data_IF_191848792568
#
_entry.id   IF_191848792568
#
_cell.length_a   1.000
_cell.length_b   1.000
_cell.length_c   1.000
_cell.angle_alpha   90.00
_cell.angle_beta   90.00
_cell.angle_gamma   90.00
#
_symmetry.space_group_name_H-M   'P 1'
#
loop_
_entity.id
_entity.type
_entity.pdbx_description
1 polymer ?
#
# COMPACT_ATOMS: atom_id res chain seq x y z
N UNK A 1 -17.85 -34.67 18.84
CA UNK A 1 -16.52 -33.81 18.91
C UNK A 1 -15.91 -33.22 18.19
N UNK A 2 -15.89 -31.91 18.07
CA UNK A 2 -15.27 -31.50 16.76
C UNK A 2 -14.07 -31.67 16.28
N UNK A 3 -13.62 -31.96 15.04
CA UNK A 3 -12.50 -32.65 14.42
C UNK A 3 -11.31 -31.77 14.82
N UNK A 4 -10.21 -31.99 16.00
CA UNK A 4 -9.40 -30.81 15.76
C UNK A 4 -8.30 -31.08 14.67
N UNK A 5 -8.62 -31.82 13.86
CA UNK A 5 -7.47 -32.08 12.50
C UNK A 5 -7.73 -30.84 11.47
N UNK A 6 -9.24 -31.02 11.29
CA UNK A 6 -9.40 -29.64 10.04
C UNK A 6 -9.26 -28.48 10.43
N UNK A 7 -9.48 -27.91 11.64
CA UNK A 7 -9.03 -26.24 12.41
C UNK A 7 -7.42 -26.32 12.54
N UNK A 8 -6.67 -27.63 12.71
CA UNK A 8 -5.08 -27.02 12.94
C UNK A 8 -4.70 -27.45 11.23
N UNK A 9 -5.20 -27.89 9.73
CA UNK A 9 -5.26 -27.89 8.51
C UNK A 9 -5.42 -26.45 7.92
N UNK A 10 -6.57 -25.87 8.59
CA UNK A 10 -6.87 -24.54 8.35
C UNK A 10 -5.82 -23.09 8.77
N UNK A 11 -5.48 -23.83 9.65
CA UNK A 11 -4.52 -22.48 10.66
C UNK A 11 -3.60 -23.09 9.71
N UNK A 12 -2.62 -23.94 9.63
CA UNK A 12 -1.22 -24.45 8.97
C UNK A 12 -1.24 -23.58 7.50
N UNK A 13 -2.27 -24.04 6.99
CA UNK A 13 -2.48 -23.21 5.34
C UNK A 13 -2.91 -21.83 5.44
N UNK A 14 -3.47 -20.97 6.60
CA UNK A 14 -3.50 -20.05 6.94
C UNK A 14 -2.60 -19.41 6.77
N UNK A 15 -1.39 -19.83 8.14
CA UNK A 15 -0.11 -19.56 7.99
C UNK A 15 0.71 -19.20 6.93
N UNK A 16 1.07 -20.48 5.86
CA UNK A 16 1.63 -20.66 4.81
C UNK A 16 1.45 -20.01 4.13
N UNK A 17 0.28 -19.87 3.95
CA UNK A 17 -0.66 -18.07 2.51
C UNK A 17 -0.42 -16.86 3.31
N UNK A 18 0.26 -16.76 4.50
CA UNK A 18 0.59 -15.30 5.19
C UNK A 18 2.00 -15.07 5.13
N UNK A 19 2.65 -16.16 5.33
CA UNK A 19 4.36 -16.54 4.61
C UNK A 19 4.89 -15.85 3.77
N UNK A 20 4.01 -16.99 2.55
CA UNK A 20 4.43 -16.23 0.97
C UNK A 20 3.87 -15.36 0.69
N UNK A 21 2.51 -14.83 1.36
CA UNK A 21 2.35 -12.92 1.04
C UNK A 21 3.55 -12.77 1.27
N UNK A 22 4.01 -12.49 2.50
CA UNK A 22 4.80 -11.59 2.85
C UNK A 22 6.21 -11.83 2.56
N UNK A 23 6.95 -12.87 2.25
CA UNK A 23 7.92 -13.36 1.11
C UNK A 23 7.69 -12.26 -0.51
N UNK A 24 6.69 -12.33 -0.62
CA UNK A 24 6.29 -11.95 -2.26
C UNK A 24 6.21 -10.49 -2.31
N UNK A 25 5.51 -10.21 -1.28
CA UNK A 25 5.50 -8.37 -0.96
C UNK A 25 7.01 -7.60 -0.63
N UNK A 26 7.52 -8.19 0.25
CA UNK A 26 8.67 -7.61 0.65
C UNK A 26 10.24 -7.65 -0.13
N UNK A 27 9.94 -8.99 -0.78
CA UNK A 27 11.42 -9.74 -1.81
C UNK A 27 11.14 -8.87 -3.32
N UNK A 28 10.13 -7.79 -3.47
CA UNK A 28 9.82 -7.14 -4.73
C UNK A 28 10.81 -5.87 -4.76
N UNK A 29 11.05 -5.53 -6.16
CA UNK A 29 11.96 -4.40 -6.37
C UNK A 29 10.93 -2.85 -6.52
N UNK A 30 9.81 -3.17 -6.62
CA UNK A 30 8.78 -2.06 -6.77
C UNK A 30 8.19 -1.76 -4.91
N UNK A 31 7.85 -0.58 -4.92
CA UNK A 31 7.51 -0.10 -3.52
C UNK A 31 5.79 -0.16 -3.87
N UNK A 32 5.60 -0.57 -2.77
CA UNK A 32 4.44 -1.23 -3.07
C UNK A 32 3.57 -0.83 -1.51
N UNK A 33 2.46 0.00 -1.42
CA UNK A 33 1.34 0.33 -0.05
C UNK A 33 -0.03 -0.16 -0.47
N UNK A 34 -0.54 -0.47 0.64
CA UNK A 34 -2.31 -0.67 0.53
C UNK A 34 -2.60 0.04 1.65
N UNK A 35 -3.86 0.54 1.32
CA UNK A 35 -4.48 1.28 2.41
C UNK A 35 -6.10 1.31 2.12
N UNK A 36 -6.52 1.74 3.53
CA UNK A 36 -7.89 1.23 3.83
C UNK A 36 -8.42 2.89 2.55
N UNK A 37 -9.80 3.02 2.45
CA UNK A 37 -11.16 3.58 1.79
C UNK A 37 -10.82 5.30 2.69
N UNK A 38 -10.00 5.16 3.48
CA UNK A 38 -10.11 6.70 4.35
C UNK A 38 -8.50 7.08 4.36
N UNK A 39 -7.79 6.12 3.33
CA UNK A 39 -6.40 6.73 3.14
C UNK A 39 -5.09 6.61 4.47
N UNK A 40 -5.57 5.70 4.81
CA UNK A 40 -4.54 4.73 6.03
C UNK A 40 -3.91 3.68 6.01
N UNK A 41 -2.59 3.70 5.84
CA UNK A 41 -1.89 2.57 5.68
C UNK A 41 -2.12 1.46 6.33
N UNK A 42 -2.86 0.03 5.32
CA UNK A 42 -2.87 -1.33 6.27
C UNK A 42 -1.47 -2.01 6.01
N UNK A 43 -0.78 -1.58 5.41
CA UNK A 43 0.52 -2.64 4.72
C UNK A 43 1.67 -1.98 3.72
N UNK A 44 2.72 -1.85 3.89
CA UNK A 44 3.69 -1.53 3.02
C UNK A 44 4.64 -2.52 3.21
N UNK A 45 5.49 -2.52 1.77
CA UNK A 45 6.55 -3.26 1.76
C UNK A 45 8.03 -2.57 2.00
N UNK A 46 9.37 -2.75 2.30
CA UNK A 46 10.49 -2.52 2.64
C UNK A 46 10.88 -2.08 1.64
N UNK A 47 10.42 -2.05 0.02
CA UNK A 47 10.87 -0.88 -0.68
C UNK A 47 9.56 0.33 -0.86
N UNK A 48 8.63 0.43 -0.26
CA UNK A 48 8.06 1.63 0.04
C UNK A 48 9.10 2.52 1.09
N UNK A 49 9.21 1.81 2.45
CA UNK A 49 9.87 2.48 3.39
C UNK A 49 11.21 3.26 2.63
N UNK A 50 11.97 2.16 2.02
CA UNK A 50 13.13 2.86 1.47
C UNK A 50 13.60 3.90 0.51
N UNK A 51 12.23 3.70 -0.53
CA UNK A 51 12.28 5.05 -1.59
C UNK A 51 12.18 6.18 -0.64
N UNK A 52 11.46 6.16 0.52
CA UNK A 52 10.60 7.20 1.13
C UNK A 52 11.92 7.91 2.53
N UNK A 53 12.76 6.95 2.89
CA UNK A 53 13.21 7.01 4.02
C UNK A 53 12.61 7.54 5.47
N UNK A 54 11.52 6.02 5.45
CA UNK A 54 11.06 5.95 7.09
C UNK A 54 11.09 5.08 7.63
N UNK A 55 11.14 5.14 8.61
CA UNK A 55 10.46 3.23 9.55
C UNK A 55 9.24 3.26 9.29
N UNK A 56 9.06 2.12 9.59
CA UNK A 56 7.75 1.43 9.52
C UNK A 56 6.73 1.96 10.53
N UNK A 57 7.26 2.33 12.10
CA UNK A 57 6.95 2.96 13.41
C UNK A 57 6.32 4.35 12.42
N UNK A 58 7.07 5.31 12.29
CA UNK A 58 6.76 6.69 11.09
C UNK A 58 5.79 6.40 10.05
N UNK A 59 6.09 5.82 9.56
CA UNK A 59 5.19 5.42 8.21
C UNK A 59 3.74 5.43 8.56
N UNK A 60 3.45 4.37 9.64
CA UNK A 60 1.96 4.09 10.29
C UNK A 60 1.35 5.46 10.64
N UNK A 61 2.40 6.36 10.50
CA UNK A 61 1.27 7.57 11.35
C UNK A 61 1.22 8.50 10.35
N UNK A 62 1.82 8.23 9.02
CA UNK A 62 1.81 9.23 7.85
C UNK A 62 0.44 9.23 7.37
N UNK A 63 0.00 9.91 6.75
CA UNK A 63 -1.18 9.96 5.38
C UNK A 63 -0.93 9.52 4.16
N UNK A 64 -1.09 9.05 2.98
CA UNK A 64 -0.45 8.87 1.40
C UNK A 64 -0.45 10.47 0.99
N UNK A 65 -1.44 10.71 0.96
CA UNK A 65 -1.95 12.50 0.80
C UNK A 65 -0.92 13.70 1.34
N UNK A 66 -0.57 13.24 2.54
CA UNK A 66 0.44 14.25 2.65
C UNK A 66 1.87 14.37 2.47
N UNK A 67 2.13 13.07 2.11
CA UNK A 67 3.35 12.73 0.84
C UNK A 67 3.71 13.05 -0.55
N UNK A 68 2.45 13.41 -1.20
CA UNK A 68 2.65 13.95 -2.11
C UNK A 68 2.60 15.29 -2.16
N UNK A 69 3.20 15.60 -3.89
CA UNK A 69 3.49 17.30 -3.86
C UNK A 69 1.62 18.14 -3.78
N UNK A 70 2.07 19.62 -3.37
CA UNK A 70 0.56 20.00 -2.95
C UNK A 70 -0.32 20.40 -4.21
N UNK A 71 0.62 20.48 -5.67
CA UNK A 71 -0.15 20.31 -6.89
C UNK A 71 -0.41 18.96 -7.96
N UNK A 72 0.04 17.69 -7.18
CA UNK A 72 -0.63 16.74 -7.43
C UNK A 72 -1.70 16.09 -7.03
N UNK A 73 -2.09 16.73 -5.70
CA UNK A 73 -3.06 16.11 -4.69
C UNK A 73 -3.98 15.91 -4.91
N UNK A 74 -4.92 17.24 -5.36
CA UNK A 74 -6.10 17.36 -6.30
C UNK A 74 -6.50 16.28 -7.15
N UNK A 75 -5.50 15.78 -7.65
CA UNK A 75 -5.59 15.15 -9.08
C UNK A 75 -5.80 13.73 -8.52
N UNK A 76 -5.01 13.29 -7.59
CA UNK A 76 -4.78 11.94 -7.26
C UNK A 76 -6.25 11.70 -6.24
N UNK A 77 -6.53 12.48 -5.53
CA UNK A 77 -7.70 12.89 -5.09
C UNK A 77 -9.39 12.29 -5.66
N UNK A 78 -9.12 12.97 -7.25
CA UNK A 78 -9.99 12.83 -7.47
C UNK A 78 -10.18 11.56 -8.24
N UNK A 79 -9.11 10.83 -8.80
CA UNK A 79 -8.86 9.78 -9.13
C UNK A 79 -9.21 8.48 -8.25
N UNK A 80 -8.92 8.96 -6.67
CA UNK A 80 -8.92 7.76 -5.88
C UNK A 80 -10.70 8.24 -5.36
N UNK A 81 -11.25 9.22 -5.82
CA UNK A 81 -12.85 9.10 -5.96
C UNK A 81 -13.05 8.31 -6.36
N UNK A 82 -12.76 8.12 -8.00
CA UNK A 82 -13.35 7.35 -9.12
C UNK A 82 -13.13 5.93 -8.59
N UNK A 83 -11.97 5.61 -7.95
CA UNK A 83 -11.86 3.99 -8.16
C UNK A 83 -12.66 3.67 -6.74
N UNK A 84 -12.72 4.64 -5.52
CA UNK A 84 -14.26 4.49 -4.31
C UNK A 84 -15.26 4.14 -4.89
N UNK A 85 -15.82 5.04 -5.77
CA UNK A 85 -17.21 4.93 -6.42
C UNK A 85 -17.60 3.49 -7.62
N UNK A 86 -16.52 3.06 -7.78
CA UNK A 86 -16.50 2.04 -8.84
C UNK A 86 -16.35 2.57 -10.42
N UNK A 87 -16.03 4.04 -10.87
CA UNK A 87 -16.45 4.62 -11.75
C UNK A 87 -15.23 3.86 -12.26
N UNK A 88 -14.21 3.98 -11.93
CA UNK A 88 -12.90 3.10 -12.97
C UNK A 88 -12.05 1.86 -11.69
N UNK A 89 -11.59 0.04 -12.75
CA UNK A 89 -10.98 -0.64 -12.28
C UNK A 89 -9.84 0.10 -11.55
N UNK A 90 -8.73 1.25 -11.97
CA UNK A 90 -7.37 1.29 -11.30
C UNK A 90 -7.10 3.00 -12.41
N UNK A 91 -6.06 3.27 -12.20
CA UNK A 91 -5.21 4.48 -12.60
C UNK A 91 -3.88 4.18 -12.95
N UNK A 92 -3.14 5.07 -13.49
CA UNK A 92 -2.25 5.26 -13.33
C UNK A 92 -1.81 6.58 -13.20
N UNK A 93 -0.54 7.57 -12.98
CA UNK A 93 -0.22 8.95 -12.88
C UNK A 93 1.19 8.87 -12.39
N UNK A 94 1.25 10.40 -13.17
CA UNK A 94 3.14 10.54 -13.05
C UNK A 94 2.64 11.14 -11.55
N UNK A 95 3.11 11.36 -10.50
CA UNK A 95 3.04 12.16 -9.27
C UNK A 95 4.94 12.37 -8.94
N UNK A 96 4.89 13.45 -7.87
CA UNK A 96 5.79 13.63 -7.27
C UNK A 96 5.65 13.84 -5.72
N UNK A 97 6.63 12.53 -5.05
CA UNK A 97 6.88 12.27 -3.77
C UNK A 97 7.85 12.69 -3.21
N UNK A 98 7.29 13.63 -1.50
CA UNK A 98 8.36 13.82 -0.28
C UNK A 98 9.16 12.74 0.42
N UNK A 99 10.34 12.52 0.07
CA UNK A 99 11.11 11.66 0.82
C UNK A 99 11.26 12.57 2.10
N UNK A 100 11.34 11.74 3.89
CA UNK A 100 11.60 12.24 4.74
C UNK A 100 12.80 13.53 4.86
N UNK A 101 13.78 13.35 4.53
CA UNK A 101 14.48 14.58 4.05
C UNK A 101 14.26 15.45 3.25
N UNK A 102 13.38 15.76 2.66
CA UNK A 102 12.70 17.25 1.99
C UNK A 102 13.24 16.65 0.76
N UNK A 103 13.68 15.82 -0.28
CA UNK A 103 13.84 15.74 -1.31
C UNK A 103 12.52 15.27 -2.08
N UNK A 104 12.52 16.29 -3.38
CA UNK A 104 11.33 15.25 -4.31
C UNK A 104 12.21 14.30 -4.72
N UNK A 105 10.96 13.50 -4.82
CA UNK A 105 11.20 12.21 -5.84
C UNK A 105 9.98 12.09 -7.17
N UNK A 106 10.24 12.13 -8.15
CA UNK A 106 9.35 11.56 -9.16
C UNK A 106 8.89 10.35 -9.38
N UNK A 107 7.50 9.64 -9.38
CA UNK A 107 7.23 8.07 -9.30
C UNK A 107 6.25 8.01 -10.51
N UNK A 108 6.06 7.11 -11.21
CA UNK A 108 4.58 6.50 -11.62
C UNK A 108 3.78 5.78 -10.49
N UNK A 109 2.89 6.32 -10.08
CA UNK A 109 1.79 5.84 -9.32
C UNK A 109 1.01 4.66 -10.16
N UNK A 110 0.99 3.66 -9.66
CA UNK A 110 -0.45 2.41 -10.30
C UNK A 110 -0.88 2.40 -9.10
N UNK A 111 -2.44 2.48 -9.34
CA UNK A 111 -3.67 2.42 -8.21
C UNK A 111 -5.00 1.57 -8.72
N UNK A 112 -5.45 0.47 -7.43
CA UNK A 112 -6.58 -0.42 -8.04
C UNK A 112 -6.96 -0.62 -6.56
N UNK A 113 -8.51 -0.62 -6.99
CA UNK A 113 -8.86 -1.23 -5.57
C UNK A 113 -8.94 -2.49 -5.17
N UNK A 114 -8.82 -3.30 -4.08
CA UNK A 114 -8.33 -4.44 -4.02
C UNK A 114 -9.99 -5.32 -3.38
N UNK A 115 -10.70 -6.34 -4.15
CA UNK A 115 -11.76 -6.22 -3.95
C UNK A 115 -12.28 -7.08 -2.48
#
# INVERSE_FOLDING_TARGET
>A
MPDMTEQKQIEDALMLSEKNFDALFNNGTVAISITNPEGRYIRFNTQWLDLLGYTAKEMRLQKPIELYHPDDQLTIEKQLQNLKSGNIDQFQTEMRLYHKNGNLLWGKLSCSAIP
#
